data_IF_800626513136
#
_entry.id   IF_800626513136
#
_cell.length_a   1.000
_cell.length_b   1.000
_cell.length_c   1.000
_cell.angle_alpha   90.00
_cell.angle_beta   90.00
_cell.angle_gamma   90.00
#
_symmetry.space_group_name_H-M   'P 1'
#
loop_
_entity.id
_entity.type
_entity.pdbx_description
1 polymer ?
#
# COMPACT_ATOMS: atom_id res chain seq x y z
N UNK A 1 -16.23 -21.26 19.12
CA UNK A 1 -17.21 -20.40 20.11
C UNK A 1 -17.76 -19.08 19.08
N UNK A 2 -18.86 -18.61 19.06
CA UNK A 2 -20.05 -17.69 18.15
C UNK A 2 -19.24 -16.93 18.31
N UNK A 3 -18.55 -16.12 19.29
CA UNK A 3 -18.12 -14.68 19.79
C UNK A 3 -16.67 -14.80 19.00
N UNK A 4 -16.17 -15.88 18.75
CA UNK A 4 -15.01 -15.50 17.93
C UNK A 4 -15.44 -15.59 16.57
N UNK A 5 -16.48 -15.94 16.05
CA UNK A 5 -16.68 -15.47 14.54
C UNK A 5 -17.54 -14.27 14.62
N UNK A 6 -17.46 -13.30 15.59
CA UNK A 6 -17.73 -11.99 15.32
C UNK A 6 -16.56 -10.96 15.30
N UNK A 7 -15.26 -11.55 15.36
CA UNK A 7 -13.77 -11.14 15.59
C UNK A 7 -13.65 -10.29 14.31
N UNK A 8 -12.72 -9.26 14.12
CA UNK A 8 -12.70 -8.31 13.29
C UNK A 8 -11.65 -9.58 11.93
N UNK A 9 -12.14 -9.90 10.69
CA UNK A 9 -11.34 -10.88 9.90
C UNK A 9 -10.89 -9.95 9.22
N UNK A 10 -9.32 -9.92 9.09
CA UNK A 10 -8.51 -9.42 7.68
C UNK A 10 -8.43 -10.10 6.64
N UNK A 11 -8.38 -9.59 5.47
CA UNK A 11 -8.56 -10.24 4.28
C UNK A 11 -7.08 -9.35 3.22
N UNK A 12 -6.54 -10.31 2.92
CA UNK A 12 -5.09 -9.77 1.88
C UNK A 12 -6.36 -10.22 0.42
N UNK A 13 -6.48 -8.98 0.21
CA UNK A 13 -7.16 -8.74 -1.71
C UNK A 13 -6.10 -8.98 -2.59
N UNK A 14 -5.22 -8.29 -2.88
CA UNK A 14 -4.06 -7.94 -3.67
C UNK A 14 -2.76 -8.05 -3.09
N UNK A 15 -1.74 -8.37 -3.65
CA UNK A 15 -0.61 -8.18 -3.56
C UNK A 15 0.46 -8.18 -4.55
N UNK A 16 1.55 -6.86 -4.54
CA UNK A 16 2.31 -6.76 -5.42
C UNK A 16 3.83 -7.01 -4.46
N UNK A 17 5.28 -7.04 -5.53
CA UNK A 17 6.07 -7.65 -5.20
C UNK A 17 6.87 -5.86 -6.06
N UNK A 18 7.45 -5.47 -4.89
CA UNK A 18 8.14 -3.93 -5.97
C UNK A 18 10.26 -4.36 -5.09
N UNK A 19 11.12 -3.73 -5.72
CA UNK A 19 12.19 -3.68 -5.63
C UNK A 19 12.42 -3.27 -4.27
N UNK A 20 13.19 -3.70 -3.25
CA UNK A 20 13.56 -2.96 -2.31
C UNK A 20 14.93 -2.44 -2.19
N UNK A 21 15.04 -0.66 -1.62
CA UNK A 21 16.03 -0.18 -1.79
C UNK A 21 17.44 -0.93 -0.78
N UNK A 22 18.56 -0.65 -1.49
CA UNK A 22 19.95 -1.22 -0.38
C UNK A 22 19.74 -0.27 0.52
N UNK A 23 19.78 -0.70 1.74
CA UNK A 23 20.46 -0.35 3.07
C UNK A 23 21.99 0.08 2.53
N UNK A 24 22.63 0.03 1.88
CA UNK A 24 23.92 0.47 2.33
C UNK A 24 24.30 1.42 1.42
N UNK A 25 23.47 2.03 0.39
CA UNK A 25 23.93 2.80 -0.57
C UNK A 25 22.65 3.48 -0.52
N UNK A 26 21.17 3.69 -0.44
CA UNK A 26 20.09 4.41 -0.46
C UNK A 26 20.72 5.70 0.69
N UNK A 27 19.92 7.09 -0.62
CA UNK A 27 20.11 7.72 -0.11
C UNK A 27 19.12 8.66 -0.55
N UNK A 28 19.17 9.59 0.89
CA UNK A 28 17.64 10.48 1.29
C UNK A 28 17.91 11.68 0.74
N UNK A 29 17.04 12.11 -0.38
CA UNK A 29 16.93 14.05 -0.98
C UNK A 29 16.62 14.93 -0.51
N UNK A 30 15.76 15.76 -1.02
CA UNK A 30 14.98 16.31 -0.78
C UNK A 30 13.46 15.54 -0.53
N UNK A 31 12.41 16.19 -0.01
CA UNK A 31 10.87 15.97 0.26
C UNK A 31 10.70 15.78 -1.86
N UNK A 32 10.06 14.60 -1.87
CA UNK A 32 9.35 14.54 -3.32
C UNK A 32 8.12 15.00 -3.40
N UNK A 33 7.66 15.72 -4.78
CA UNK A 33 6.29 16.54 -4.78
C UNK A 33 5.70 15.85 -3.74
N UNK A 34 4.24 16.43 -3.00
CA UNK A 34 2.89 16.48 -2.52
C UNK A 34 2.23 15.24 -3.71
N UNK A 35 2.03 13.83 -2.76
CA UNK A 35 0.52 13.64 -3.78
C UNK A 35 -0.63 14.26 -3.48
N UNK A 36 -1.64 14.05 -4.43
CA UNK A 36 -2.93 14.60 -3.76
C UNK A 36 -3.02 14.19 -2.73
N UNK A 37 -3.90 14.91 -2.06
CA UNK A 37 -4.30 14.60 -0.30
C UNK A 37 -5.37 12.95 -0.71
N UNK A 38 -5.96 13.02 -1.49
CA UNK A 38 -6.89 11.76 -1.19
C UNK A 38 -5.96 10.33 -1.64
N UNK A 39 -5.05 10.37 -2.43
CA UNK A 39 -4.32 9.32 -2.09
C UNK A 39 -2.83 9.03 -1.40
N UNK A 40 -2.13 10.03 -0.76
CA UNK A 40 -1.68 10.43 0.56
C UNK A 40 -1.58 11.39 1.14
N UNK A 41 -1.70 12.02 2.61
CA UNK A 41 -1.73 13.23 2.95
C UNK A 41 -1.00 13.45 3.64
N UNK A 42 0.24 12.95 3.49
CA UNK A 42 1.73 12.94 4.27
C UNK A 42 2.34 13.32 3.55
N UNK A 43 3.59 14.36 3.85
CA UNK A 43 4.84 14.44 3.13
C UNK A 43 5.73 13.07 2.62
N UNK A 44 6.24 12.38 1.46
CA UNK A 44 7.16 11.65 1.61
C UNK A 44 8.44 11.83 1.33
N UNK A 45 9.42 11.34 1.65
CA UNK A 45 11.09 11.56 1.58
C UNK A 45 11.18 11.12 -0.12
N UNK A 46 12.01 11.53 0.04
CA UNK A 46 12.38 11.11 -2.07
C UNK A 46 13.77 10.21 -1.76
N UNK A 47 13.65 9.17 -1.68
CA UNK A 47 14.47 8.63 -1.45
C UNK A 47 15.25 7.67 -3.09
N UNK A 48 16.49 7.38 -3.24
CA UNK A 48 17.29 7.56 -4.34
C UNK A 48 18.29 6.01 -4.45
N UNK A 49 18.06 4.92 -5.42
CA UNK A 49 18.95 4.23 -5.74
C UNK A 49 19.93 4.45 -6.31
N UNK A 50 21.19 4.23 -5.43
CA UNK A 50 22.64 4.70 -6.12
C UNK A 50 23.39 3.89 -6.94
N UNK A 51 23.58 2.41 -6.01
CA UNK A 51 24.25 1.37 -6.62
C UNK A 51 25.80 1.32 -5.41
N UNK A 52 25.60 0.06 -5.26
CA UNK A 52 27.25 -0.31 -4.48
C UNK A 52 27.83 -1.35 -4.51
N UNK A 53 28.59 -1.73 -4.44
CA UNK A 53 29.00 -3.80 -4.50
C UNK A 53 27.80 -4.40 -4.02
N UNK A 54 27.26 -4.37 -3.42
CA UNK A 54 26.57 -5.19 -2.58
C UNK A 54 25.12 -4.79 -3.02
N UNK A 55 24.82 -4.81 -3.97
CA UNK A 55 23.49 -4.57 -4.51
C UNK A 55 23.31 -4.54 -6.37
N UNK A 56 22.11 -4.61 -6.62
CA UNK A 56 21.90 -3.98 -8.17
C UNK A 56 21.44 -2.90 -8.51
N UNK A 57 22.17 -2.03 -9.14
CA UNK A 57 22.16 -0.54 -9.24
C UNK A 57 20.67 0.34 -8.24
N UNK A 58 20.89 -0.08 -6.93
CA UNK A 58 20.82 0.38 -5.71
C UNK A 58 19.58 -0.04 -5.20
N UNK A 59 18.87 -1.80 -5.63
CA UNK A 59 18.11 -2.57 -4.95
C UNK A 59 18.56 -3.79 -4.41
N UNK A 60 18.39 -4.16 -3.24
CA UNK A 60 18.53 -5.63 -3.42
C UNK A 60 17.33 -6.26 -2.69
N UNK A 61 16.64 -7.26 -3.37
CA UNK A 61 16.17 -7.90 -3.01
C UNK A 61 14.45 -7.54 -3.38
N UNK A 62 13.09 -7.96 -2.45
CA UNK A 62 11.95 -7.19 -2.80
C UNK A 62 11.09 -7.24 -1.75
N UNK A 63 10.20 -6.63 -1.62
CA UNK A 63 9.05 -6.42 -0.52
C UNK A 63 7.52 -6.87 -1.22
N UNK A 64 7.00 -7.34 -0.29
CA UNK A 64 5.46 -7.14 -0.59
C UNK A 64 4.71 -5.87 -0.20
N UNK A 65 3.80 -5.92 -1.26
CA UNK A 65 2.85 -4.45 -0.73
C UNK A 65 1.26 -5.24 -0.71
N UNK A 66 0.75 -4.93 0.22
CA UNK A 66 -0.48 -5.30 0.55
C UNK A 66 -2.07 -4.74 -0.03
N UNK A 67 -2.68 -5.17 -0.43
CA UNK A 67 -4.28 -4.61 -0.62
C UNK A 67 -5.27 -5.73 0.80
N UNK A 68 -5.21 -4.90 2.32
CA UNK A 68 -6.08 -5.25 3.23
C UNK A 68 -7.11 -4.71 3.62
N UNK A 69 -8.34 -5.83 3.89
CA UNK A 69 -9.76 -5.49 3.78
C UNK A 69 -9.89 -6.10 5.27
N UNK A 70 -9.92 -5.13 6.46
CA UNK A 70 -10.84 -5.64 7.74
C UNK A 70 -12.18 -5.87 7.53
N UNK A 71 -12.77 -7.03 7.67
CA UNK A 71 -14.34 -7.27 7.63
C UNK A 71 -15.22 -7.04 8.79
N UNK A 72 -15.95 -5.67 8.75
CA UNK A 72 -16.99 -5.24 10.09
C UNK A 72 -18.07 -6.14 9.83
N UNK A 73 -18.79 -5.48 10.69
CA UNK A 73 -20.26 -6.20 10.68
C UNK A 73 -21.11 -5.81 9.56
N UNK A 74 -20.80 -4.42 8.98
CA UNK A 74 -21.91 -3.75 8.15
C UNK A 74 -21.40 -4.24 6.78
N UNK A 75 -20.05 -4.58 6.57
CA UNK A 75 -19.59 -5.05 5.33
C UNK A 75 -20.08 -6.66 4.97
N UNK A 76 -19.69 -7.62 6.65
CA UNK A 76 -20.36 -9.05 6.64
C UNK A 76 -21.81 -8.83 6.26
N UNK A 77 -22.76 -8.25 6.77
CA UNK A 77 -23.91 -7.62 6.23
C UNK A 77 -24.19 -7.90 5.17
N UNK A 78 -24.03 -6.58 4.06
CA UNK A 78 -23.96 -6.54 2.85
C UNK A 78 -23.68 -7.37 2.17
N UNK A 79 -22.58 -8.17 2.17
CA UNK A 79 -22.25 -9.08 1.30
C UNK A 79 -23.15 -10.51 1.32
N UNK A 80 -23.69 -10.43 2.39
CA UNK A 80 -24.98 -11.87 2.94
C UNK A 80 -26.27 -11.57 1.79
N UNK A 81 -26.22 -9.93 2.02
CA UNK A 81 -27.89 -9.37 1.72
C UNK A 81 -28.08 -9.62 -0.07
N UNK A 82 -26.29 -9.84 -0.46
CA UNK A 82 -26.12 -9.97 -2.02
C UNK A 82 -25.84 -8.22 -2.36
N UNK A 83 -25.51 -7.54 -1.80
CA UNK A 83 -25.61 -5.87 -2.24
C UNK A 83 -24.31 -5.43 -3.51
N UNK A 84 -24.95 -4.77 -4.27
CA UNK A 84 -23.89 -4.44 -5.25
C UNK A 84 -22.41 -4.12 -4.86
N UNK A 85 -21.58 -4.07 -5.86
CA UNK A 85 -19.93 -4.41 -6.16
C UNK A 85 -20.01 -2.77 -5.27
N UNK A 86 -20.81 -1.58 -5.99
CA UNK A 86 -20.24 -0.32 -5.19
C UNK A 86 -20.58 -0.38 -4.30
N UNK A 87 -21.62 -0.63 -3.62
CA UNK A 87 -21.75 -0.73 -2.00
C UNK A 87 -20.94 -1.20 -1.69
N UNK A 88 -20.84 -2.28 -1.30
CA UNK A 88 -19.40 -3.15 -0.74
C UNK A 88 -18.18 -2.68 -1.11
N UNK A 89 -18.12 -1.78 -2.20
CA UNK A 89 -16.32 -1.24 -2.08
C UNK A 89 -16.50 -0.21 -1.51
N UNK A 90 -17.68 0.72 -1.24
CA UNK A 90 -17.92 2.36 -0.53
C UNK A 90 -17.72 1.59 1.29
N UNK A 91 -18.44 0.65 1.43
CA UNK A 91 -18.63 -0.15 3.17
C UNK A 91 -17.09 -0.67 3.12
N UNK A 92 -16.78 -1.22 2.67
CA UNK A 92 -14.73 -1.82 2.47
C UNK A 92 -13.89 -0.24 2.76
N UNK A 93 -13.78 1.06 2.27
CA UNK A 93 -13.30 2.11 2.25
C UNK A 93 -13.82 2.54 3.65
N UNK A 94 -14.70 2.74 3.95
CA UNK A 94 -15.55 3.35 5.25
C UNK A 94 -14.93 2.34 6.34
N UNK A 95 -14.67 1.15 6.00
CA UNK A 95 -14.08 0.22 7.06
C UNK A 95 -12.13 0.45 7.25
N UNK A 96 -11.64 1.45 6.56
CA UNK A 96 -10.54 1.50 6.32
C UNK A 96 -9.68 0.41 5.57
N UNK A 97 -10.16 0.22 4.46
CA UNK A 97 -9.24 -0.40 3.45
C UNK A 97 -8.08 -0.07 3.29
N UNK A 98 -6.95 -0.90 3.29
CA UNK A 98 -5.56 -0.01 3.10
C UNK A 98 -5.47 -0.41 1.55
N UNK A 99 -5.27 0.08 0.42
CA UNK A 99 -4.91 0.03 -0.79
C UNK A 99 -3.44 -0.33 -0.79
N UNK A 100 -3.33 -0.62 -1.98
CA UNK A 100 -1.92 -1.10 -2.69
C UNK A 100 -0.96 -0.38 -2.35
N UNK A 101 -1.82 1.30 -3.36
CA UNK A 101 -0.90 2.86 -3.00
C UNK A 101 -0.32 3.11 -1.94
N UNK A 102 -1.50 2.69 -0.80
CA UNK A 102 -0.99 3.01 0.40
C UNK A 102 -0.10 2.23 1.29
N UNK A 103 0.05 0.98 0.73
CA UNK A 103 1.17 0.28 1.25
C UNK A 103 2.50 0.59 0.51
N UNK A 104 2.28 0.62 -0.32
CA UNK A 104 3.93 1.50 -1.04
C UNK A 104 3.86 2.47 -0.59
N UNK A 105 3.41 3.53 -0.64
CA UNK A 105 3.62 4.81 0.34
C UNK A 105 4.19 4.56 1.50
N UNK A 106 3.64 3.41 2.11
CA UNK A 106 4.20 3.43 3.45
C UNK A 106 5.50 2.72 3.76
N UNK A 107 5.63 2.01 2.63
CA UNK A 107 7.43 1.81 2.39
C UNK A 107 8.08 2.47 1.94
N UNK A 108 7.67 3.68 1.32
CA UNK A 108 8.78 4.55 0.95
C UNK A 108 8.82 5.41 2.14
N UNK A 109 7.76 5.69 3.04
CA UNK A 109 7.78 6.01 3.91
C UNK A 109 9.23 6.03 4.90
N UNK A 110 9.31 4.40 4.84
CA UNK A 110 10.45 3.43 5.77
C UNK A 110 11.83 3.74 5.17
N UNK A 111 11.61 4.06 4.16
CA UNK A 111 13.24 3.97 3.06
C UNK A 111 13.12 2.66 2.51
N UNK A 112 12.39 1.36 2.20
CA UNK A 112 12.27 0.17 1.69
C UNK A 112 12.34 -0.12 0.62
N UNK A 113 11.73 1.24 -0.14
CA UNK A 113 11.59 1.51 -1.78
C UNK A 113 11.42 2.79 -2.13
N UNK A 114 11.52 3.25 -3.34
CA UNK A 114 11.01 4.42 -3.75
C UNK A 114 9.76 5.13 -4.40
N UNK A 115 8.90 5.56 -4.60
CA UNK A 115 7.92 6.29 -5.08
C UNK A 115 8.07 6.18 -6.63
N UNK A 116 8.97 6.08 -7.58
CA UNK A 116 9.10 5.91 -8.71
C UNK A 116 8.90 4.52 -9.28
N UNK A 117 9.66 3.44 -8.31
CA UNK A 117 8.95 2.15 -8.01
C UNK A 117 7.65 1.36 -8.03
N UNK A 118 7.04 2.17 -6.78
CA UNK A 118 6.03 1.88 -6.74
C UNK A 118 5.16 2.53 -7.71
N UNK A 119 5.13 3.29 -8.20
CA UNK A 119 4.40 3.80 -9.58
C UNK A 119 4.86 3.43 -10.72
N UNK A 120 6.16 2.68 -10.89
CA UNK A 120 6.50 1.62 -11.81
C UNK A 120 5.66 0.45 -11.77
N UNK A 121 5.21 -0.08 -10.51
CA UNK A 121 4.64 -1.48 -10.39
C UNK A 121 3.11 -1.43 -10.82
N UNK A 122 2.70 -0.42 -9.62
CA UNK A 122 1.00 -0.34 -9.39
C UNK A 122 0.80 0.66 -10.83
N UNK A 123 0.82 1.69 -11.24
CA UNK A 123 0.96 2.57 -11.48
C UNK A 123 0.44 4.00 -11.61
N UNK A 124 -0.12 5.19 -11.63
CA UNK A 124 -0.91 5.96 -10.39
C UNK A 124 -1.98 6.07 -10.42
N UNK A 125 -2.80 5.75 -9.15
CA UNK A 125 -4.43 5.88 -8.82
C UNK A 125 -4.74 6.40 -10.20
N UNK A 126 -6.07 6.78 -10.26
CA UNK A 126 -7.19 7.83 -10.39
C UNK A 126 -7.43 8.86 -8.97
N UNK A 127 -7.65 9.75 -9.94
CA UNK A 127 -7.77 10.55 -8.82
C UNK A 127 -8.92 11.22 -9.10
N UNK A 128 -10.08 11.48 -8.67
CA UNK A 128 -11.48 11.56 -9.40
C UNK A 128 -12.70 11.27 -8.47
#
# INVERSE_FOLDING_TARGET
ARWMLSAALTLVIAQRLVRKLCPHCRQKSAMADPLPESLWPHPLPHWRAVGCDSCYHGFYGRIALFEVLDINADLRQAIAEGRDVQTIEQLARQAGMSTLFESGCLAVSRGQTTLEEVIRVLGMPHVG
#
